data_IF_024313378795
#
_entry.id   IF_024313378795
#
_cell.length_a   1.000
_cell.length_b   1.000
_cell.length_c   1.000
_cell.angle_alpha   90.00
_cell.angle_beta   90.00
_cell.angle_gamma   90.00
#
_symmetry.space_group_name_H-M   'P 1'
#
loop_
_entity.id
_entity.type
_entity.pdbx_description
1 polymer ?
#
# COMPACT_ATOMS: atom_id res chain seq x y z
N UNK A 1 15.49 7.14 -8.13
CA UNK A 1 14.07 6.85 -7.18
C UNK A 1 14.20 5.30 -7.38
N UNK A 2 14.31 3.80 -7.17
CA UNK A 2 14.66 2.80 -7.52
C UNK A 2 13.74 1.37 -6.55
N UNK A 3 13.19 2.21 -5.51
CA UNK A 3 12.32 1.58 -4.37
C UNK A 3 11.28 1.66 -5.00
N UNK A 4 10.90 -0.20 -4.94
CA UNK A 4 9.51 -0.91 -4.42
C UNK A 4 9.80 -0.98 -2.90
N UNK A 5 8.17 -0.30 -2.45
CA UNK A 5 8.25 -0.17 -0.77
C UNK A 5 6.76 -0.81 -0.77
N UNK A 6 6.61 -1.96 -0.20
CA UNK A 6 5.60 -2.75 0.42
C UNK A 6 5.15 -2.15 1.92
N UNK A 7 3.72 -1.76 1.72
CA UNK A 7 2.88 -0.80 2.92
C UNK A 7 2.45 -1.76 3.56
N UNK A 8 1.79 -2.00 4.73
CA UNK A 8 1.25 -3.34 5.52
C UNK A 8 0.04 -2.13 6.52
N UNK A 9 -1.11 -2.60 6.01
CA UNK A 9 -2.23 -1.78 6.73
C UNK A 9 -1.98 -0.37 6.56
N UNK A 10 -1.85 -0.12 4.91
CA UNK A 10 -2.20 1.09 4.05
C UNK A 10 -3.67 2.23 5.14
N UNK A 11 -4.37 1.59 4.88
CA UNK A 11 -5.88 2.25 5.68
C UNK A 11 -6.26 3.03 4.80
N UNK A 12 -6.43 4.38 6.00
CA UNK A 12 -7.07 5.54 4.49
C UNK A 12 -5.95 6.25 3.89
N UNK A 13 -4.46 5.33 3.15
CA UNK A 13 -3.57 5.97 2.59
C UNK A 13 -3.22 7.18 2.87
N UNK A 14 -2.77 7.88 3.56
CA UNK A 14 -2.01 8.41 4.37
C UNK A 14 -0.55 8.44 4.06
N UNK A 15 0.03 7.69 4.23
CA UNK A 15 1.48 7.52 4.04
C UNK A 15 1.46 6.80 2.92
N UNK A 16 0.81 5.59 2.09
CA UNK A 16 0.91 5.47 0.71
C UNK A 16 1.00 6.65 -0.11
N UNK A 17 0.31 7.59 -0.08
CA UNK A 17 0.35 9.41 -0.59
C UNK A 17 1.63 9.55 -0.47
N UNK A 18 2.41 9.60 0.67
CA UNK A 18 3.35 10.63 1.27
C UNK A 18 4.83 9.74 0.72
N UNK A 19 4.36 8.19 0.41
CA UNK A 19 5.86 7.26 -0.49
C UNK A 19 5.56 7.38 -2.08
N UNK A 20 4.39 7.82 -2.55
CA UNK A 20 4.25 7.75 -4.05
C UNK A 20 5.24 8.48 -4.82
N UNK A 21 5.35 9.89 -4.53
CA UNK A 21 5.96 10.63 -5.14
C UNK A 21 7.69 10.56 -4.55
N UNK A 22 8.15 9.73 -3.88
CA UNK A 22 9.46 9.32 -2.87
C UNK A 22 10.25 7.76 -4.08
N UNK A 23 8.85 7.27 -4.05
CA UNK A 23 9.57 5.67 -4.58
C UNK A 23 9.22 5.45 -6.06
N UNK A 24 9.88 4.33 -6.33
CA UNK A 24 9.61 3.95 -7.59
C UNK A 24 8.05 3.24 -7.69
N UNK A 25 7.86 2.59 -6.91
CA UNK A 25 6.04 2.10 -6.86
C UNK A 25 6.02 1.74 -5.19
N UNK A 26 4.63 1.96 -5.28
CA UNK A 26 4.26 1.36 -3.46
C UNK A 26 3.35 0.21 -4.22
N UNK A 27 3.35 -0.92 -2.81
CA UNK A 27 2.33 -1.84 -3.18
C UNK A 27 1.74 -1.64 -1.56
N UNK A 28 0.74 -1.52 -1.55
CA UNK A 28 -0.51 -1.48 -0.49
C UNK A 28 -1.30 -2.15 -0.26
N UNK A 29 -1.31 -2.97 1.07
CA UNK A 29 -2.09 -4.45 1.74
C UNK A 29 -2.74 -3.71 2.97
N UNK A 30 -3.83 -4.13 2.86
CA UNK A 30 -5.05 -4.29 3.48
C UNK A 30 -6.43 -5.09 3.63
N UNK A 31 -6.62 -5.19 4.73
CA UNK A 31 -7.06 -6.33 5.35
C UNK A 31 -8.99 -6.18 5.26
N UNK A 32 -9.07 -4.58 5.73
CA UNK A 32 -10.23 -4.43 6.03
C UNK A 32 -11.05 -4.07 4.50
N UNK A 33 -12.25 -5.08 4.21
CA UNK A 33 -12.59 -4.31 3.02
C UNK A 33 -13.39 -2.92 2.89
N UNK A 34 -14.08 -2.18 3.78
CA UNK A 34 -14.53 -0.89 3.91
C UNK A 34 -13.25 -0.36 3.61
N UNK A 35 -11.96 0.18 4.36
CA UNK A 35 -11.05 0.99 4.01
C UNK A 35 -10.50 0.05 2.58
N UNK A 36 -10.53 -0.35 1.90
CA UNK A 36 -10.24 -0.42 0.59
C UNK A 36 -10.80 0.21 -0.41
N UNK A 37 -12.12 0.20 0.02
CA UNK A 37 -13.00 0.94 -0.95
C UNK A 37 -12.37 2.63 -1.20
N UNK A 38 -11.99 2.81 -0.25
CA UNK A 38 -11.34 4.51 0.44
C UNK A 38 -10.00 4.34 -0.28
N UNK A 39 -9.22 3.66 0.23
CA UNK A 39 -8.16 3.90 -0.40
C UNK A 39 -7.88 3.71 -1.70
N UNK A 40 -8.93 2.98 -2.58
CA UNK A 40 -8.71 2.83 -3.95
C UNK A 40 -9.35 4.08 -4.21
N UNK A 41 -10.32 4.65 -3.86
CA UNK A 41 -10.71 6.56 -4.32
C UNK A 41 -9.51 7.10 -4.23
N UNK A 42 -8.71 6.91 -2.86
CA UNK A 42 -8.09 8.13 -2.56
C UNK A 42 -6.57 8.38 -3.22
N UNK A 43 -6.56 6.93 -3.53
CA UNK A 43 -4.83 6.66 -4.08
C UNK A 43 -5.49 6.07 -5.63
N UNK A 44 -6.16 6.25 -6.34
CA UNK A 44 -7.29 6.52 -7.91
C UNK A 44 -5.98 7.25 -8.92
N UNK A 45 -5.11 8.78 -8.70
CA UNK A 45 -4.32 9.70 -9.08
C UNK A 45 -3.06 9.34 -9.21
N UNK A 46 -3.01 8.16 -8.58
CA UNK A 46 -1.84 7.74 -8.26
C UNK A 46 -1.07 6.35 -9.25
N UNK A 47 -0.37 6.56 -10.10
CA UNK A 47 -0.55 5.56 -11.38
C UNK A 47 0.52 4.58 -10.85
N UNK A 48 1.68 4.82 -9.75
CA UNK A 48 2.95 4.43 -9.27
C UNK A 48 2.33 3.23 -7.86
N UNK A 49 0.96 2.89 -7.29
CA UNK A 49 0.28 2.81 -6.51
C UNK A 49 0.11 1.46 -6.65
N UNK A 50 0.49 -0.04 -6.20
CA UNK A 50 -0.80 -1.16 -6.21
C UNK A 50 -1.49 -1.71 -5.22
N UNK A 51 -2.64 -1.44 -5.09
CA UNK A 51 -3.45 -2.12 -4.09
C UNK A 51 -3.86 -3.86 -3.83
N UNK A 52 -3.51 -4.37 -2.86
CA UNK A 52 -3.54 -5.66 -2.71
C UNK A 52 -4.71 -5.95 -1.47
N UNK A 53 -6.09 -6.62 -1.64
CA UNK A 53 -6.71 -6.89 -0.67
C UNK A 53 -6.40 -8.23 -0.01
N UNK A 54 -6.12 -7.90 1.24
CA UNK A 54 -6.30 -9.31 2.04
C UNK A 54 -5.07 -9.00 3.55
N UNK A 55 -4.84 -10.43 3.90
CA UNK A 55 -3.69 -10.36 4.98
C UNK A 55 -2.23 -10.59 4.14
N UNK A 56 -1.67 -9.64 5.06
CA UNK A 56 0.40 -9.66 4.51
C UNK A 56 0.70 -10.87 4.77
N UNK A 57 -0.14 -11.86 5.79
CA UNK A 57 0.51 -13.41 5.67
C UNK A 57 0.00 -14.65 5.01
N UNK A 58 -0.98 -14.76 4.21
CA UNK A 58 -1.78 -15.56 3.31
C UNK A 58 -1.89 -15.14 2.24
N UNK A 59 -1.23 -13.63 1.65
CA UNK A 59 -1.27 -13.01 0.18
C UNK A 59 0.19 -13.42 -0.47
N UNK A 60 0.20 -13.68 -1.64
CA UNK A 60 1.62 -13.57 -2.49
C UNK A 60 1.77 -12.19 -2.97
N UNK A 61 2.17 -11.40 -2.12
CA UNK A 61 3.11 -10.14 -2.36
C UNK A 61 4.52 -10.06 -3.52
N UNK A 62 4.18 -9.03 -4.68
CA UNK A 62 5.23 -8.54 -5.37
C UNK A 62 6.61 -8.89 -4.80
N UNK A 63 7.74 -8.82 -5.39
CA UNK A 63 9.11 -8.00 -5.27
C UNK A 63 8.89 -6.89 -4.89
N UNK A 64 9.63 -6.57 -3.53
CA UNK A 64 9.93 -5.07 -3.07
C UNK A 64 11.11 -5.04 -2.37
N UNK A 65 11.10 -4.15 -2.25
CA UNK A 65 13.24 -3.85 -1.26
C UNK A 65 13.33 -2.90 -0.19
N UNK A 66 11.97 -2.67 0.19
CA UNK A 66 11.74 -1.78 1.47
C UNK A 66 10.77 -2.28 1.95
N UNK A 67 9.99 -1.99 3.53
CA UNK A 67 8.71 -2.49 4.04
C UNK A 67 8.58 -1.27 4.73
N UNK A 68 6.97 -1.04 4.92
CA UNK A 68 6.72 -0.15 6.24
C UNK A 68 5.80 -0.83 6.46
N UNK A 69 4.98 -0.52 7.79
CA UNK A 69 3.78 -1.10 8.24
C UNK A 69 3.66 -0.12 9.62
N UNK A 70 2.20 0.17 9.94
CA UNK A 70 1.41 0.47 10.34
C UNK A 70 0.60 -0.45 10.68
N UNK A 71 0.53 -1.21 11.52
CA UNK A 71 -0.58 -2.35 11.90
C UNK A 71 -0.98 -1.76 13.22
N UNK A 72 -2.72 -2.13 13.39
CA UNK A 72 -3.07 -1.62 14.38
C UNK A 72 -2.74 -2.45 15.72
N UNK A 73 -2.53 -1.14 16.67
CA UNK A 73 -2.03 -1.75 18.45
C UNK A 73 -3.06 -2.81 18.92
#
# INVERSE_FOLDING_TARGET
>A
KDDVVLEVGAGLGFLTKLLSPACKKVIAVEVDPKLIKILRSELRNLDNVDIIEGDVLDISVPQFNKMVSTPPY
#
